data_IF_110608728325
#
_entry.id   IF_110608728325
#
_cell.length_a   1.000
_cell.length_b   1.000
_cell.length_c   1.000
_cell.angle_alpha   90.00
_cell.angle_beta   90.00
_cell.angle_gamma   90.00
#
_symmetry.space_group_name_H-M   'P 1'
#
loop_
_entity.id
_entity.type
_entity.pdbx_description
1 polymer ?
#
# COMPACT_ATOMS: atom_id res chain seq x y z
N UNK A 1 -10.81 -11.45 -7.07
CA UNK A 1 -9.31 -11.06 -7.39
C UNK A 1 -8.85 -10.09 -6.29
N UNK A 2 -8.16 -9.68 -5.99
CA UNK A 2 -7.51 -8.69 -5.23
C UNK A 2 -6.61 -7.72 -5.79
N UNK A 3 -6.45 -6.49 -5.06
CA UNK A 3 -5.23 -5.47 -5.72
C UNK A 3 -4.16 -5.42 -4.27
N UNK A 4 -3.48 -4.78 -3.99
CA UNK A 4 -2.57 -4.19 -3.24
C UNK A 4 -1.45 -3.55 -3.44
N UNK A 5 -1.61 -2.48 -2.15
CA UNK A 5 -1.01 -1.30 -2.53
C UNK A 5 -0.82 -0.41 -1.15
N UNK A 6 0.77 0.19 -1.03
CA UNK A 6 0.98 0.83 0.07
C UNK A 6 0.51 2.09 -0.24
N UNK A 7 -0.46 3.17 1.06
CA UNK A 7 -0.46 3.92 0.87
C UNK A 7 0.87 5.20 0.68
N UNK A 8 1.54 6.17 -0.04
CA UNK A 8 2.43 6.92 0.08
C UNK A 8 2.83 7.58 1.42
N UNK A 9 3.73 8.03 1.76
CA UNK A 9 4.26 8.91 2.67
C UNK A 9 3.20 10.65 2.95
N UNK A 10 2.71 10.37 3.49
CA UNK A 10 1.75 12.18 4.06
C UNK A 10 0.39 11.89 3.80
N UNK A 11 0.29 10.13 3.11
CA UNK A 11 -1.63 9.74 2.57
C UNK A 11 -1.98 8.90 3.69
N UNK A 12 -3.48 8.74 3.71
CA UNK A 12 -3.95 8.07 4.36
C UNK A 12 -5.22 7.07 3.97
N UNK A 13 -5.36 6.10 3.69
CA UNK A 13 -6.78 5.73 2.67
C UNK A 13 -7.50 4.98 3.65
N UNK A 14 -9.12 4.97 3.29
CA UNK A 14 -10.15 4.74 4.26
C UNK A 14 -10.30 3.84 3.61
N UNK A 15 -11.02 2.34 3.45
CA UNK A 15 -11.67 1.54 3.32
C UNK A 15 -12.50 0.84 4.12
N UNK A 16 -14.11 1.01 4.19
CA UNK A 16 -15.04 1.07 5.07
C UNK A 16 -14.70 1.67 6.37
N UNK A 17 -14.99 1.05 7.20
CA UNK A 17 -14.43 1.85 8.75
C UNK A 17 -12.51 1.63 9.21
N UNK A 18 -12.09 0.91 7.73
CA UNK A 18 -10.25 0.64 8.16
C UNK A 18 -9.67 1.87 7.87
N UNK A 19 -8.86 2.67 8.74
CA UNK A 19 -7.77 3.30 7.87
C UNK A 19 -6.68 2.67 7.94
N UNK A 20 -6.05 3.46 6.94
CA UNK A 20 -4.59 2.68 6.67
C UNK A 20 -3.16 3.67 6.15
N UNK A 21 -2.28 3.39 6.92
CA UNK A 21 -1.43 4.34 6.47
C UNK A 21 -0.20 4.00 5.33
N UNK A 22 1.32 4.67 5.31
CA UNK A 22 2.09 4.02 4.49
C UNK A 22 2.45 3.01 4.97
N UNK A 23 2.63 2.55 6.10
CA UNK A 23 3.26 1.48 7.32
C UNK A 23 2.67 0.52 6.33
N UNK A 24 1.07 0.20 6.39
CA UNK A 24 0.36 -1.06 6.12
C UNK A 24 0.14 -1.50 4.55
N UNK A 25 -0.37 -2.49 4.30
CA UNK A 25 -0.17 -3.29 3.00
C UNK A 25 -1.87 -3.13 2.70
N UNK A 26 -2.24 -2.26 2.17
CA UNK A 26 -3.23 -2.63 1.88
C UNK A 26 -4.11 -3.21 0.96
N UNK A 27 -5.35 -4.22 0.90
CA UNK A 27 -5.63 -5.16 0.14
C UNK A 27 -7.01 -4.60 -0.22
N UNK A 28 -7.29 -4.70 -1.91
CA UNK A 28 -8.96 -4.15 -2.25
C UNK A 28 -9.41 -4.84 -2.75
N UNK A 29 -10.58 -5.68 -2.20
CA UNK A 29 -11.65 -6.85 -3.01
C UNK A 29 -12.17 -5.67 -4.13
N UNK A 30 -12.95 -6.55 -4.82
CA UNK A 30 -13.91 -6.45 -6.41
C UNK A 30 -14.73 -5.36 -5.53
N UNK A 31 -15.23 -5.73 -4.51
CA UNK A 31 -16.44 -4.90 -3.79
C UNK A 31 -16.70 -3.89 -3.41
N UNK A 32 -15.22 -3.47 -2.95
CA UNK A 32 -14.25 -2.70 -2.13
C UNK A 32 -14.42 -1.48 -2.70
N UNK A 33 -14.46 0.10 -2.26
CA UNK A 33 -14.26 1.00 -2.35
C UNK A 33 -13.37 1.69 -0.99
N UNK A 34 -12.55 2.25 -1.66
CA UNK A 34 -11.77 3.15 -1.01
C UNK A 34 -11.11 4.58 -1.18
N UNK A 35 -11.24 5.46 -0.38
CA UNK A 35 -11.44 6.84 -0.09
C UNK A 35 -9.80 7.31 -0.09
N UNK A 36 -9.15 8.21 -0.81
CA UNK A 36 -7.81 8.33 -0.65
C UNK A 36 -7.65 10.08 0.15
N UNK A 37 -6.77 9.74 1.16
CA UNK A 37 -7.09 11.66 2.32
C UNK A 37 -5.52 11.64 2.22
N UNK A 38 -5.45 13.34 2.24
CA UNK A 38 -4.16 13.53 2.87
C UNK A 38 -3.85 14.17 3.88
N UNK A 39 -2.86 13.52 4.55
CA UNK A 39 -2.69 12.89 6.10
C UNK A 39 -2.83 14.53 6.68
N UNK A 40 -3.62 14.90 8.00
CA UNK A 40 -3.39 16.19 8.26
C UNK A 40 -1.83 16.60 8.96
N UNK A 41 -1.27 17.91 9.06
CA UNK A 41 -0.64 18.38 9.35
C UNK A 41 -0.77 19.74 9.98
N UNK A 42 0.47 19.67 11.12
CA UNK A 42 0.07 20.61 12.16
C UNK A 42 -0.82 22.43 11.38
N UNK A 43 -1.99 22.63 12.10
CA UNK A 43 -2.94 23.24 11.65
C UNK A 43 -3.60 23.30 10.23
N UNK A 44 -3.53 22.38 9.76
CA UNK A 44 -4.44 22.00 8.44
C UNK A 44 -5.35 20.41 8.55
N UNK A 45 -6.55 20.35 8.01
CA UNK A 45 -7.05 19.61 8.35
C UNK A 45 -6.88 18.23 7.12
N UNK A 46 -6.92 17.48 7.12
CA UNK A 46 -6.84 16.49 6.09
C UNK A 46 -8.02 16.51 4.93
N UNK A 47 -7.27 16.99 4.01
CA UNK A 47 -7.98 16.80 2.42
C UNK A 47 -8.58 15.31 1.65
N UNK A 48 -9.75 15.00 1.68
CA UNK A 48 -10.25 14.09 0.68
C UNK A 48 -9.63 14.03 -0.31
N UNK A 49 -8.94 13.90 -1.29
CA UNK A 49 -8.33 13.61 -2.71
C UNK A 49 -9.36 13.03 -3.93
N UNK A 50 -9.89 11.72 -3.08
CA UNK A 50 -11.23 10.98 -4.25
C UNK A 50 -11.48 9.54 -3.59
N UNK A 51 -12.37 9.14 -4.26
CA UNK A 51 -12.83 7.73 -3.65
C UNK A 51 -12.77 6.85 -5.01
N UNK A 52 -12.33 5.98 -5.04
CA UNK A 52 -11.94 5.01 -5.85
C UNK A 52 -12.66 3.72 -5.59
N UNK A 53 -13.61 3.00 -6.43
CA UNK A 53 -13.66 1.51 -6.61
C UNK A 53 -12.47 0.74 -6.92
N UNK A 54 -12.73 -0.63 -7.18
CA UNK A 54 -11.76 -1.62 -7.59
C UNK A 54 -11.54 -1.60 -8.91
N UNK A 55 -12.25 -1.64 -9.85
CA UNK A 55 -12.36 -1.32 -11.68
C UNK A 55 -11.44 -0.08 -11.44
N UNK A 56 -11.03 0.99 -11.00
CA UNK A 56 -10.83 2.28 -11.23
C UNK A 56 -9.63 2.37 -10.91
N UNK A 57 -8.75 0.81 -9.59
CA UNK A 57 -7.95 1.16 -8.97
C UNK A 57 -6.91 0.03 -10.32
N UNK A 58 -5.49 1.00 -10.78
CA UNK A 58 -4.87 0.09 -11.66
C UNK A 58 -3.47 0.28 -10.78
N UNK A 59 -2.72 -1.18 -10.93
CA UNK A 59 -1.60 -1.53 -10.57
C UNK A 59 -0.93 -0.87 -11.14
N UNK A 60 -0.53 -1.19 -12.21
CA UNK A 60 0.55 -0.15 -13.15
C UNK A 60 0.20 1.08 -13.14
N UNK A 61 -0.34 2.38 -12.75
CA UNK A 61 -0.76 3.31 -12.47
C UNK A 61 -1.30 3.56 -11.45
N UNK A 62 -0.88 3.66 -10.18
CA UNK A 62 -2.14 4.03 -9.19
C UNK A 62 -2.17 5.70 -9.01
N UNK A 63 -3.53 5.31 -8.71
CA UNK A 63 -3.91 6.58 -8.09
C UNK A 63 -2.86 7.54 -7.28
N UNK A 64 -3.03 9.17 -7.15
CA UNK A 64 -2.53 9.80 -6.28
C UNK A 64 -2.29 9.27 -4.60
N UNK A 65 -1.09 9.07 -3.88
CA UNK A 65 -1.39 8.99 -2.78
C UNK A 65 -1.61 7.01 -2.42
N UNK A 66 -1.33 6.61 -3.55
CA UNK A 66 -1.04 5.18 -3.47
C UNK A 66 0.15 4.42 -4.62
N UNK A 67 0.94 3.75 -3.60
CA UNK A 67 2.42 3.24 -4.65
C UNK A 67 1.97 1.93 -4.80
N UNK A 68 2.61 1.89 -5.93
CA UNK A 68 2.60 -0.04 -6.20
C UNK A 68 3.69 -1.37 -5.04
N UNK A 69 3.10 -2.24 -4.81
CA UNK A 69 3.67 -3.02 -4.14
C UNK A 69 4.74 -3.55 -5.17
N UNK A 70 5.84 -3.36 -5.04
CA UNK A 70 6.90 -3.86 -5.57
C UNK A 70 6.98 -5.68 -5.42
N UNK A 71 6.36 -5.87 -6.64
CA UNK A 71 6.21 -7.98 -6.38
C UNK A 71 7.67 -8.41 -6.08
N UNK A 72 8.14 -8.26 -4.79
CA UNK A 72 9.22 -8.88 -4.38
C UNK A 72 9.16 -10.79 -5.09
N UNK A 73 9.13 -10.96 -6.17
CA UNK A 73 8.91 -12.04 -6.55
C UNK A 73 10.83 -12.08 -6.57
N UNK A 74 10.90 -13.39 -5.74
CA UNK A 74 12.46 -13.58 -5.73
C UNK A 74 13.21 -12.76 -4.22
N UNK A 75 12.86 -13.11 -3.27
CA UNK A 75 13.93 -13.23 -2.22
C UNK A 75 15.03 -14.57 -2.57
N UNK A 76 16.15 -14.20 -2.91
CA UNK A 76 16.91 -15.58 -3.37
C UNK A 76 17.29 -15.74 -1.34
N UNK A 77 16.72 -16.60 -1.15
CA UNK A 77 16.83 -17.03 0.35
C UNK A 77 18.30 -16.19 0.51
N UNK A 78 18.42 -15.45 1.57
CA UNK A 78 19.79 -14.72 2.18
C UNK A 78 20.46 -15.60 3.36
N UNK A 79 22.00 -16.13 2.38
CA UNK A 79 22.51 -17.00 3.16
C UNK A 79 22.41 -18.40 3.45
N UNK A 80 22.55 -20.08 3.11
CA UNK A 80 24.09 -20.01 2.79
C UNK A 80 24.89 -19.56 3.96
N UNK A 81 24.68 -19.37 5.03
CA UNK A 81 25.52 -19.82 5.87
C UNK A 81 26.50 -21.28 5.50
N UNK A 82 27.68 -20.99 4.90
CA UNK A 82 28.22 -22.29 4.83
C UNK A 82 28.91 -22.54 6.12
N UNK A 83 28.29 -23.85 6.52
CA UNK A 83 28.78 -24.29 7.45
C UNK A 83 30.41 -24.43 7.02
N UNK A 84 31.31 -23.77 7.35
CA UNK A 84 32.60 -24.23 7.18
C UNK A 84 32.85 -24.81 8.40
N UNK A 85 33.13 -26.35 7.63
CA UNK A 85 33.90 -27.29 8.70
C UNK A 85 35.10 -27.21 9.11
N UNK A 86 35.32 -26.51 10.39
CA UNK A 86 36.44 -26.41 10.86
C UNK A 86 37.11 -27.90 11.82
N UNK A 87 38.19 -27.97 10.98
CA UNK A 87 39.05 -29.13 11.17
C UNK A 87 38.65 -30.74 11.86
#
# INVERSE_FOLDING_TARGET
MSKRFHPETGYMVRSGAFWYDHRVLLTVEEDDRIEIFRRPYTGKPGIRLGSYGYTQLDVGAPPIGLRQVEEYDSFPAPLAVLAGRSA
#
